data_IF_603360019926
#
_entry.id   IF_603360019926
#
_cell.length_a   1.000
_cell.length_b   1.000
_cell.length_c   1.000
_cell.angle_alpha   90.00
_cell.angle_beta   90.00
_cell.angle_gamma   90.00
#
_symmetry.space_group_name_H-M   'P 1'
#
loop_
_entity.id
_entity.type
_entity.pdbx_description
1 polymer ?
#
# COMPACT_ATOMS: atom_id res chain seq x y z
N UNK A 1 -1.17 -2.97 -18.15
CA UNK A 1 -1.98 -1.89 -17.44
C UNK A 1 -2.06 -2.21 -15.66
N UNK A 2 -1.16 -1.18 -15.01
CA UNK A 2 -1.05 -1.45 -13.45
C UNK A 2 -2.35 -1.82 -12.92
N UNK A 3 -3.10 -2.32 -12.61
CA UNK A 3 -4.78 -2.37 -11.95
C UNK A 3 -4.39 -1.59 -10.51
N UNK A 4 -4.82 -0.16 -10.78
CA UNK A 4 -4.97 0.74 -9.10
C UNK A 4 -5.08 -0.46 -7.98
N UNK A 5 -5.61 -0.83 -8.29
CA UNK A 5 -5.59 -2.67 -6.86
C UNK A 5 -4.77 -3.70 -6.97
N UNK A 6 -3.56 -3.22 -7.52
CA UNK A 6 -2.10 -3.97 -7.21
C UNK A 6 -0.97 -3.10 -6.34
N UNK A 7 -0.61 -3.76 -5.78
CA UNK A 7 0.72 -3.17 -4.70
C UNK A 7 1.98 -3.18 -5.56
N UNK A 8 2.82 -2.28 -5.51
CA UNK A 8 3.70 -1.82 -6.33
C UNK A 8 5.03 -2.47 -6.03
N UNK A 9 4.64 -2.85 -4.54
CA UNK A 9 6.12 -3.73 -4.15
C UNK A 9 6.03 -5.20 -4.07
N UNK A 10 4.83 -5.57 -4.81
CA UNK A 10 4.89 -6.97 -4.64
C UNK A 10 4.76 -7.57 -5.67
N UNK A 11 3.53 -6.99 -6.02
CA UNK A 11 2.22 -7.36 -7.55
C UNK A 11 1.23 -7.33 -6.99
N UNK A 12 0.72 -8.08 -5.62
CA UNK A 12 -0.27 -8.79 -4.83
C UNK A 12 -1.25 -7.44 -4.60
N UNK A 13 -2.75 -7.89 -4.46
CA UNK A 13 -3.74 -6.93 -4.09
C UNK A 13 -3.16 -6.18 -3.06
N UNK A 14 -3.54 -4.82 -3.14
CA UNK A 14 -3.36 -3.99 -2.39
C UNK A 14 -4.56 -3.74 -1.17
N UNK A 15 -5.60 -4.43 -1.76
CA UNK A 15 -7.03 -4.32 -0.72
C UNK A 15 -7.44 -2.91 -0.09
N UNK A 16 -7.20 -2.00 -0.88
CA UNK A 16 -7.65 -0.42 -0.86
C UNK A 16 -9.03 -0.60 -0.53
N UNK A 17 -9.94 -0.06 0.73
CA UNK A 17 -11.47 -0.12 0.77
C UNK A 17 -12.10 0.99 -0.12
N UNK A 18 -11.43 2.05 0.23
CA UNK A 18 -11.65 2.99 -1.22
C UNK A 18 -12.07 2.64 -2.78
N UNK A 19 -10.70 1.76 -3.06
CA UNK A 19 -11.15 1.70 -4.61
C UNK A 19 -12.35 0.18 -4.52
N UNK A 20 -12.59 0.21 -3.35
CA UNK A 20 -13.65 -1.24 -3.27
C UNK A 20 -15.51 -0.10 -3.32
N UNK A 21 -15.29 1.01 -2.79
CA UNK A 21 -16.36 1.78 -2.86
C UNK A 21 -16.34 1.80 -1.39
N UNK A 22 -15.52 1.24 -0.32
CA UNK A 22 -15.77 1.78 1.46
C UNK A 22 -15.40 3.62 1.37
N UNK A 23 -16.12 3.99 2.56
CA UNK A 23 -15.88 5.36 3.23
C UNK A 23 -14.74 5.34 3.63
N UNK A 24 -13.84 4.15 4.06
CA UNK A 24 -12.55 4.07 4.62
C UNK A 24 -11.26 3.34 4.18
N UNK A 25 -10.44 2.83 4.53
CA UNK A 25 -9.34 2.03 4.21
C UNK A 25 -8.34 1.73 5.12
N UNK A 26 -7.73 0.50 5.67
CA UNK A 26 -6.91 0.38 6.88
C UNK A 26 -5.55 1.09 6.71
N UNK A 27 -5.29 1.74 5.54
CA UNK A 27 -4.13 2.48 5.26
C UNK A 27 -3.98 4.10 5.99
N UNK A 28 -5.42 4.36 6.70
CA UNK A 28 -5.65 5.56 6.73
C UNK A 28 -5.55 5.96 8.06
N UNK A 29 -5.28 4.71 8.88
CA UNK A 29 -5.07 4.94 10.19
C UNK A 29 -4.29 4.52 10.65
N UNK A 30 -3.09 4.61 9.76
CA UNK A 30 -1.71 3.77 9.99
C UNK A 30 -0.39 5.00 9.42
N UNK A 31 0.76 5.11 10.19
CA UNK A 31 1.56 6.04 9.67
C UNK A 31 2.58 4.94 8.40
N UNK A 32 2.70 6.04 7.48
CA UNK A 32 3.64 5.32 6.79
C UNK A 32 4.83 6.07 6.41
N UNK A 33 5.75 5.17 6.38
CA UNK A 33 7.42 5.50 6.57
C UNK A 33 7.64 6.32 4.86
N UNK A 34 8.45 7.30 4.93
CA UNK A 34 8.55 8.31 3.91
C UNK A 34 9.42 7.71 2.63
N UNK A 35 10.11 6.79 2.96
CA UNK A 35 10.89 6.28 2.27
C UNK A 35 10.13 5.23 1.40
N UNK A 36 8.94 4.10 2.47
CA UNK A 36 8.54 3.38 1.76
C UNK A 36 7.48 4.14 -0.04
N UNK A 37 6.98 5.12 0.90
CA UNK A 37 6.40 6.18 -0.01
C UNK A 37 7.16 6.56 -1.97
N UNK A 38 8.33 6.77 -0.59
CA UNK A 38 9.06 7.17 -2.57
C UNK A 38 9.91 6.12 -3.22
N UNK A 39 9.14 5.31 -2.82
CA UNK A 39 9.18 3.77 -4.16
C UNK A 39 8.00 3.46 -4.51
N UNK A 40 6.83 4.47 -4.03
CA UNK A 40 5.48 4.39 -4.64
C UNK A 40 5.74 5.09 -5.93
N UNK A 41 5.28 4.88 -7.33
CA UNK A 41 4.95 5.49 -7.96
C UNK A 41 3.14 6.65 -7.70
N UNK A 42 3.54 7.77 -8.04
CA UNK A 42 2.30 8.70 -7.49
C UNK A 42 1.13 7.88 -7.52
N UNK A 43 0.06 8.21 -6.62
CA UNK A 43 -1.39 7.61 -6.55
C UNK A 43 -1.61 6.21 -6.48
N UNK A 44 -0.36 5.17 -6.44
CA UNK A 44 -0.75 3.49 -6.03
C UNK A 44 -0.88 3.18 -4.18
N UNK A 45 -1.59 2.36 -3.80
CA UNK A 45 -1.18 2.07 -2.32
C UNK A 45 -0.74 1.03 -2.33
N UNK A 46 -0.06 0.92 -1.25
CA UNK A 46 1.15 -0.20 -0.50
C UNK A 46 0.03 -1.60 -0.46
N UNK A 47 0.36 -2.51 -0.11
CA UNK A 47 -0.44 -3.22 0.57
C UNK A 47 -0.10 -3.44 1.91
N UNK A 48 -1.17 -3.62 3.41
CA UNK A 48 -0.31 -4.13 4.55
C UNK A 48 0.99 -5.03 4.82
N UNK A 49 0.87 -5.99 4.40
CA UNK A 49 1.70 -6.78 4.33
C UNK A 49 2.78 -6.58 3.81
N UNK A 50 3.84 -5.76 2.82
CA UNK A 50 4.55 -4.47 2.77
C UNK A 50 4.92 -3.83 3.67
N UNK A 51 3.87 -3.17 4.31
CA UNK A 51 4.53 -2.08 5.31
C UNK A 51 4.36 -2.85 6.31
N UNK A 52 4.02 -3.91 6.65
CA UNK A 52 4.51 -4.55 8.16
C UNK A 52 5.79 -5.44 8.01
N UNK A 53 6.07 -5.74 6.69
CA UNK A 53 7.67 -6.56 6.16
C UNK A 53 8.95 -5.25 6.67
N UNK A 54 7.95 -4.19 5.96
CA UNK A 54 9.45 -2.70 5.83
C UNK A 54 9.68 -2.46 7.66
N UNK A 55 8.36 -2.52 8.53
CA UNK A 55 8.64 -1.69 9.85
C UNK A 55 9.32 -3.18 10.71
N UNK A 56 9.08 -4.61 10.03
CA UNK A 56 10.14 -5.29 10.65
C UNK A 56 11.11 -5.88 10.58
N UNK A 57 11.44 -4.30 9.04
CA UNK A 57 13.63 -4.89 8.59
C UNK A 57 14.02 -5.62 7.84
N UNK A 58 12.60 -6.06 7.32
CA UNK A 58 13.06 -7.66 6.24
C UNK A 58 12.87 -7.17 4.95
N UNK A 59 12.97 -6.21 4.47
CA UNK A 59 12.18 -5.70 3.49
C UNK A 59 14.00 -4.80 2.49
#
# INVERSE_FOLDING_TARGET
>A
MMSEKSCPLCGEENHCGVAKGEKECWCMTLNFPEQLLNNAQTNTCICQKCLDTYKEGSL
#
